data_IF_193846114101
#
_entry.id   IF_193846114101
#
_cell.length_a   1.000
_cell.length_b   1.000
_cell.length_c   1.000
_cell.angle_alpha   90.00
_cell.angle_beta   90.00
_cell.angle_gamma   90.00
#
_symmetry.space_group_name_H-M   'P 1'
#
loop_
_entity.id
_entity.type
_entity.pdbx_description
1 polymer ?
#
# COMPACT_ATOMS: atom_id res chain seq x y z
N UNK A 1 -21.57 6.26 -10.14
CA UNK A 1 -21.27 6.54 -9.15
C UNK A 1 -21.02 8.00 -8.50
N UNK A 2 -20.94 8.50 -7.74
CA UNK A 2 -20.34 10.02 -7.00
C UNK A 2 -19.12 9.98 -7.72
N UNK A 3 -19.19 11.37 -8.43
CA UNK A 3 -17.57 11.88 -8.56
C UNK A 3 -16.82 12.28 -7.77
N UNK A 4 -15.18 12.36 -7.41
CA UNK A 4 -14.79 12.62 -6.42
C UNK A 4 -14.65 13.75 -6.03
N UNK A 5 -15.07 14.87 -6.64
CA UNK A 5 -15.74 16.29 -6.16
C UNK A 5 -16.59 16.46 -5.47
N UNK A 6 -17.43 15.22 -6.02
CA UNK A 6 -18.57 15.52 -4.84
C UNK A 6 -18.55 14.81 -3.71
N UNK A 7 -17.94 13.45 -3.32
CA UNK A 7 -17.44 13.56 -2.57
C UNK A 7 -16.52 14.28 -1.22
N UNK A 8 -15.57 14.90 -2.49
CA UNK A 8 -14.79 16.03 -1.19
C UNK A 8 -15.68 17.12 -0.63
N UNK A 9 -16.80 17.73 -1.34
CA UNK A 9 -17.44 18.08 -1.50
C UNK A 9 -18.31 17.79 0.03
N UNK A 10 -18.62 17.01 -0.12
CA UNK A 10 -19.71 16.50 1.31
C UNK A 10 -19.02 16.34 2.17
N UNK A 11 -17.71 15.65 2.49
CA UNK A 11 -17.03 15.54 3.62
C UNK A 11 -16.50 16.86 4.42
N UNK A 12 -16.16 17.87 3.50
CA UNK A 12 -15.44 19.22 3.78
C UNK A 12 -17.24 20.23 4.70
N UNK A 13 -18.47 19.84 4.38
CA UNK A 13 -19.17 19.87 4.72
C UNK A 13 -19.31 19.44 6.09
N UNK A 14 -19.36 18.42 6.27
CA UNK A 14 -18.90 17.55 7.65
C UNK A 14 -18.08 18.20 8.42
N UNK A 15 -16.57 18.50 7.77
CA UNK A 15 -15.38 18.77 8.26
C UNK A 15 -15.72 20.31 9.37
N UNK A 16 -16.36 21.07 8.39
CA UNK A 16 -16.83 22.16 9.08
C UNK A 16 -17.80 21.99 9.82
N UNK A 17 -18.79 21.37 10.12
CA UNK A 17 -19.70 21.10 11.20
C UNK A 17 -18.86 20.37 11.96
N UNK A 18 -17.65 19.86 12.47
CA UNK A 18 -16.74 19.45 13.06
C UNK A 18 -15.79 20.75 13.73
N UNK A 19 -15.72 21.60 13.24
CA UNK A 19 -14.50 22.20 13.21
C UNK A 19 -13.22 21.90 13.02
N UNK A 20 -12.71 20.84 12.02
CA UNK A 20 -11.92 20.02 11.70
C UNK A 20 -11.14 20.95 10.68
N UNK A 21 -10.06 21.62 11.13
CA UNK A 21 -8.89 22.18 9.88
C UNK A 21 -9.56 21.80 8.34
N UNK A 22 -9.41 22.02 7.17
CA UNK A 22 -9.53 21.80 5.95
C UNK A 22 -8.14 21.92 5.17
N UNK A 23 -7.71 21.30 4.92
CA UNK A 23 -6.72 21.41 3.83
C UNK A 23 -6.69 21.69 2.57
N UNK A 24 -6.92 23.09 1.75
CA UNK A 24 -7.32 23.46 0.40
C UNK A 24 -6.42 22.66 -0.44
N UNK A 25 -5.30 22.04 -0.25
CA UNK A 25 -4.24 21.75 -1.19
C UNK A 25 -4.11 20.03 -1.50
N UNK A 26 -4.82 19.53 -0.53
CA UNK A 26 -5.27 18.10 -0.42
C UNK A 26 -5.61 18.00 -2.11
N UNK A 27 -5.45 16.67 -2.80
CA UNK A 27 -5.84 16.50 -4.09
C UNK A 27 -7.09 15.65 -4.00
N UNK A 28 -7.43 15.04 -5.41
CA UNK A 28 -8.74 15.32 -5.42
C UNK A 28 -8.79 13.02 -4.89
N UNK A 29 -9.47 12.45 -3.94
CA UNK A 29 -9.22 11.05 -4.56
C UNK A 29 -9.47 10.63 -5.81
N UNK A 30 -9.13 9.26 -6.38
CA UNK A 30 -9.32 8.99 -7.74
C UNK A 30 -10.94 8.49 -7.67
N UNK A 31 -11.64 8.80 -9.16
CA UNK A 31 -12.48 8.16 -9.32
C UNK A 31 -12.58 6.73 -9.36
N UNK A 32 -13.97 5.70 -8.98
CA UNK A 32 -13.91 4.75 -8.82
C UNK A 32 -13.40 3.83 -10.21
N UNK A 33 -13.92 4.87 -11.06
CA UNK A 33 -13.48 3.86 -12.71
C UNK A 33 -12.16 4.63 -12.99
N UNK A 34 -10.97 5.17 -12.36
CA UNK A 34 -10.06 5.08 -12.52
C UNK A 34 -9.10 4.24 -11.47
N UNK A 35 -9.54 3.63 -10.42
CA UNK A 35 -9.13 2.40 -9.35
C UNK A 35 -8.91 1.55 -10.22
N UNK A 36 -7.76 0.99 -10.32
CA UNK A 36 -7.34 -0.33 -10.90
C UNK A 36 -7.36 -1.79 -9.59
N UNK A 37 -8.10 -2.18 -9.59
CA UNK A 37 -8.05 -3.34 -8.06
C UNK A 37 -6.35 -4.39 -8.43
N UNK A 38 -5.86 -4.52 -7.17
CA UNK A 38 -5.15 -5.42 -7.73
C UNK A 38 -5.45 -7.46 -7.58
N UNK A 39 -4.73 -7.71 -8.80
CA UNK A 39 -5.17 -9.08 -8.99
C UNK A 39 -4.76 -10.03 -7.67
N UNK A 40 -5.16 -11.28 -7.84
CA UNK A 40 -4.73 -12.35 -7.14
C UNK A 40 -3.33 -12.16 -7.18
N UNK A 41 -2.40 -12.51 -7.36
CA UNK A 41 -1.13 -12.83 -7.99
C UNK A 41 -0.87 -11.54 -7.43
N UNK A 42 -1.13 -10.06 -7.65
CA UNK A 42 -0.32 -8.90 -7.29
C UNK A 42 -0.26 -9.05 -5.65
N UNK A 43 -0.99 -9.06 -4.80
CA UNK A 43 -1.78 -9.45 -3.46
C UNK A 43 -0.90 -10.58 -2.97
N UNK A 44 -0.70 -11.75 -3.52
CA UNK A 44 -0.14 -12.78 -2.69
C UNK A 44 1.56 -12.11 -3.19
N UNK A 45 1.72 -11.74 -4.09
CA UNK A 45 3.58 -11.26 -4.79
C UNK A 45 3.54 -10.16 -3.31
N UNK A 46 3.09 -9.22 -3.39
CA UNK A 46 3.07 -8.19 -1.62
C UNK A 46 3.11 -8.72 -0.62
N UNK A 47 1.97 -9.56 -0.40
CA UNK A 47 2.03 -10.36 1.20
C UNK A 47 2.98 -10.92 1.21
N UNK A 48 3.59 -11.73 0.22
CA UNK A 48 5.37 -12.80 0.25
C UNK A 48 6.52 -11.23 1.01
N UNK A 49 6.56 -10.49 -0.30
CA UNK A 49 7.40 -9.32 0.17
C UNK A 49 7.45 -8.64 1.73
N UNK A 50 6.44 -8.60 1.49
CA UNK A 50 5.67 -7.62 3.19
C UNK A 50 6.10 -8.37 4.61
N UNK A 51 5.61 -9.94 4.50
CA UNK A 51 6.04 -11.06 5.31
C UNK A 51 7.81 -11.11 5.69
N UNK A 52 8.40 -11.12 4.35
CA UNK A 52 10.01 -11.18 4.59
C UNK A 52 10.27 -9.60 4.96
N UNK A 53 10.27 -8.66 4.66
CA UNK A 53 10.79 -7.16 5.09
C UNK A 53 10.80 -7.37 6.52
N UNK A 54 9.00 -8.05 7.29
CA UNK A 54 8.70 -7.73 8.25
C UNK A 54 9.68 -8.61 9.19
N UNK A 55 10.10 -9.54 8.55
CA UNK A 55 10.51 -10.78 9.49
C UNK A 55 11.63 -10.08 9.86
N UNK A 56 12.56 -9.49 8.62
CA UNK A 56 14.10 -8.77 8.44
C UNK A 56 13.93 -8.16 9.39
N UNK A 57 13.09 -6.89 10.02
CA UNK A 57 13.04 -5.89 10.84
C UNK A 57 12.96 -6.39 12.11
N UNK A 58 12.40 -7.47 12.17
CA UNK A 58 12.23 -8.44 13.37
C UNK A 58 13.12 -9.17 13.88
N UNK A 59 14.53 -9.18 13.12
CA UNK A 59 15.68 -9.67 13.59
C UNK A 59 15.66 -11.38 13.69
N UNK A 60 14.73 -12.06 12.63
CA UNK A 60 14.15 -13.14 12.39
C UNK A 60 16.24 -13.73 11.51
N UNK A 61 16.49 -15.11 12.09
CA UNK A 61 17.54 -15.51 11.79
C UNK A 61 17.26 -15.53 10.01
N UNK A 62 18.77 -14.98 10.06
CA UNK A 62 19.27 -14.92 8.07
C UNK A 62 18.57 -16.45 7.38
N UNK A 63 18.91 -17.14 8.22
CA UNK A 63 18.64 -18.79 7.14
C UNK A 63 17.57 -18.87 7.10
N UNK A 64 16.73 -18.47 7.94
CA UNK A 64 15.22 -18.33 7.31
C UNK A 64 14.78 -16.97 6.63
N UNK A 65 15.04 -16.00 6.61
CA UNK A 65 14.77 -15.38 5.70
C UNK A 65 14.75 -15.65 3.95
N UNK A 66 16.28 -15.97 3.90
CA UNK A 66 17.28 -16.55 2.69
C UNK A 66 16.06 -17.73 2.59
N UNK A 67 15.46 -19.01 3.44
CA UNK A 67 14.77 -19.66 2.79
C UNK A 67 13.65 -19.59 2.25
N UNK A 68 13.14 -18.35 3.01
CA UNK A 68 11.78 -17.94 2.26
C UNK A 68 11.66 -17.17 1.27
N UNK A 69 12.57 -16.15 0.74
CA UNK A 69 13.38 -15.59 -0.33
C UNK A 69 13.65 -16.94 -1.27
N UNK A 70 14.25 -17.94 -1.26
CA UNK A 70 14.41 -18.89 -2.11
C UNK A 70 12.81 -19.52 -2.32
N UNK A 71 12.26 -20.05 -1.44
CA UNK A 71 11.02 -20.77 -1.54
C UNK A 71 9.82 -20.31 -2.22
N UNK A 72 9.94 -18.43 -2.47
CA UNK A 72 8.84 -18.01 -2.90
C UNK A 72 9.02 -17.17 -4.04
N UNK A 73 10.44 -17.38 -4.43
CA UNK A 73 11.37 -16.57 -5.52
C UNK A 73 11.09 -15.55 -5.52
N UNK A 74 11.46 -14.73 -4.18
CA UNK A 74 10.73 -13.59 -4.06
C UNK A 74 11.99 -12.28 -3.98
N UNK A 75 12.79 -12.77 -4.67
CA UNK A 75 14.46 -11.81 -4.92
C UNK A 75 13.83 -11.00 -6.63
N UNK A 76 12.76 -11.60 -7.57
CA UNK A 76 12.34 -10.95 -8.22
C UNK A 76 10.94 -9.92 -7.61
N UNK A 77 10.69 -9.77 -6.56
CA UNK A 77 9.31 -9.37 -5.89
C UNK A 77 10.12 -7.70 -5.29
N UNK A 78 11.59 -7.66 -4.95
CA UNK A 78 12.23 -6.59 -4.38
C UNK A 78 12.86 -5.66 -5.48
N UNK A 79 12.74 -4.78 -5.04
CA UNK A 79 13.50 -3.61 -5.91
C UNK A 79 15.46 -4.02 -5.91
N UNK A 80 15.66 -3.05 -6.79
CA UNK A 80 17.67 -3.23 -6.65
C UNK A 80 17.86 -3.05 -5.48
N UNK A 81 17.46 -1.76 -4.69
CA UNK A 81 18.00 -1.20 -3.20
C UNK A 81 17.82 -2.82 -2.77
N UNK A 82 16.29 -3.54 -2.66
CA UNK A 82 15.67 -4.01 -1.43
C UNK A 82 17.12 -5.49 -1.84
N UNK A 83 17.48 -5.62 -2.74
CA UNK A 83 17.92 -7.25 -3.01
C UNK A 83 19.34 -6.90 -2.47
N UNK A 84 19.96 -5.84 -2.21
CA UNK A 84 21.10 -5.49 -1.30
C UNK A 84 21.62 -5.36 -0.14
N UNK A 85 19.74 -4.95 0.85
CA UNK A 85 19.74 -5.40 2.09
C UNK A 85 20.65 -6.35 2.34
#
# INVERSE_FOLDING_TARGET
MKSSKKRKKQSEKILKTLKVPINKHLPLTENEEEVSLRTKEEIINRIISLAIVSAKAMEAPPEKIEEFIERYNANELFTEEEQNF
#
